data_IF_310056928670
#
_entry.id   IF_310056928670
#
_cell.length_a   1.000
_cell.length_b   1.000
_cell.length_c   1.000
_cell.angle_alpha   90.00
_cell.angle_beta   90.00
_cell.angle_gamma   90.00
#
_symmetry.space_group_name_H-M   'P 1'
#
loop_
_entity.id
_entity.type
_entity.pdbx_description
1 polymer ?
#
# COMPACT_ATOMS: atom_id res chain seq x y z
N UNK A 1 -12.07 -11.72 9.19
CA UNK A 1 -11.42 -11.23 7.65
C UNK A 1 -12.05 -10.60 6.31
N UNK A 2 -11.37 -9.52 5.87
CA UNK A 2 -12.46 -9.04 4.99
C UNK A 2 -11.30 -8.17 4.19
N UNK A 3 -12.49 -7.97 2.88
CA UNK A 3 -11.46 -7.40 1.53
C UNK A 3 -11.38 -5.42 1.64
N UNK A 4 -11.38 -4.91 0.47
CA UNK A 4 -11.83 -3.52 0.59
C UNK A 4 -11.33 -3.28 -1.44
N UNK A 5 -12.77 -2.38 -1.66
CA UNK A 5 -12.76 -2.09 -3.05
C UNK A 5 -11.54 -0.95 -2.81
N UNK A 6 -11.52 -0.21 -3.75
CA UNK A 6 -10.52 0.77 -4.13
C UNK A 6 -11.26 2.55 -3.19
N UNK A 7 -12.58 2.31 -3.43
CA UNK A 7 -13.43 3.10 -2.75
C UNK A 7 -13.64 3.24 -1.07
N UNK A 8 -13.35 1.58 -0.69
CA UNK A 8 -13.17 1.59 0.73
C UNK A 8 -11.72 2.15 1.16
N UNK A 9 -10.63 2.11 0.07
CA UNK A 9 -9.51 2.09 0.41
C UNK A 9 -9.42 3.50 0.92
N UNK A 10 -9.80 4.52 -0.19
CA UNK A 10 -9.71 5.76 -0.38
C UNK A 10 -10.21 6.80 1.03
N UNK A 11 -11.20 5.72 1.61
CA UNK A 11 -11.68 6.20 2.76
C UNK A 11 -11.05 6.43 3.82
N UNK A 12 -10.11 5.40 3.61
CA UNK A 12 -9.07 5.27 5.12
C UNK A 12 -7.74 6.22 4.54
N UNK A 13 -7.48 5.85 3.55
CA UNK A 13 -6.15 6.96 3.27
C UNK A 13 -6.19 7.35 2.63
N UNK A 14 -5.21 8.54 3.27
CA UNK A 14 -5.24 9.66 2.44
C UNK A 14 -4.67 9.97 1.08
N UNK A 15 -3.60 9.34 0.48
CA UNK A 15 -3.05 8.90 -0.78
C UNK A 15 -4.23 8.92 -1.80
N UNK A 16 -3.37 9.58 -2.75
CA UNK A 16 -4.27 9.86 -4.23
C UNK A 16 -3.13 9.61 -5.39
N UNK A 17 -3.80 9.47 -6.34
CA UNK A 17 -2.95 9.59 -7.43
C UNK A 17 -2.21 10.55 -7.78
N UNK A 18 -0.75 10.43 -7.83
CA UNK A 18 -0.27 9.48 -8.68
C UNK A 18 0.21 8.19 -7.77
N UNK A 19 0.15 8.69 -6.58
CA UNK A 19 0.90 8.02 -5.13
C UNK A 19 -0.40 6.96 -4.32
N UNK A 20 -1.61 7.39 -4.55
CA UNK A 20 -2.38 5.74 -4.27
C UNK A 20 -2.12 4.47 -5.16
N UNK A 21 -1.29 3.57 -4.50
CA UNK A 21 -0.62 1.73 -5.09
C UNK A 21 -1.25 1.18 -5.05
N UNK A 22 -2.19 1.14 -3.85
CA UNK A 22 -3.15 0.19 -4.05
C UNK A 22 -4.05 -0.53 -4.45
N UNK A 23 -4.67 -1.28 -5.11
CA UNK A 23 -6.00 -1.31 -6.18
C UNK A 23 -7.03 -2.20 -4.91
N UNK A 24 -6.43 -2.71 -4.79
CA UNK A 24 -7.82 -3.43 -3.98
C UNK A 24 -6.68 -4.45 -2.44
N UNK A 25 -7.84 -4.54 -1.86
CA UNK A 25 -7.49 -5.56 0.11
C UNK A 25 -7.81 -6.61 -0.43
N UNK A 26 -6.84 -8.03 -0.51
CA UNK A 26 -7.52 -9.22 -0.89
C UNK A 26 -8.22 -9.64 0.83
N UNK A 27 -7.47 -9.44 1.66
CA UNK A 27 -7.70 -9.75 2.83
C UNK A 27 -7.04 -8.80 4.27
N UNK A 28 -7.71 -8.82 5.16
CA UNK A 28 -6.82 -8.11 6.14
C UNK A 28 -7.62 -8.88 7.64
N UNK A 29 -6.70 -9.11 8.76
CA UNK A 29 -6.60 -9.90 9.98
C UNK A 29 -6.25 -8.83 10.67
N UNK A 30 -6.81 -8.54 11.62
CA UNK A 30 -6.29 -7.35 13.14
C UNK A 30 -6.43 -7.85 14.43
N UNK A 31 -6.67 -9.13 14.80
CA UNK A 31 -6.70 -10.09 15.77
C UNK A 31 -4.81 -9.85 16.31
N UNK A 32 -5.01 -9.30 17.60
CA UNK A 32 -3.88 -8.51 18.07
C UNK A 32 -3.02 -9.87 18.44
N UNK A 33 -3.69 -10.81 19.14
CA UNK A 33 -3.55 -12.10 20.28
C UNK A 33 -3.20 -12.94 19.22
N UNK A 34 -3.22 -13.74 17.44
CA UNK A 34 -2.80 -13.78 16.86
C UNK A 34 -1.60 -12.86 15.45
N UNK A 35 -1.95 -13.78 14.28
CA UNK A 35 -1.08 -12.75 13.01
C UNK A 35 -1.81 -11.76 12.54
N UNK A 36 -1.69 -10.37 12.99
CA UNK A 36 -1.93 -9.73 12.39
C UNK A 36 -1.50 -9.18 10.92
N UNK A 37 -2.47 -9.61 9.73
CA UNK A 37 -1.75 -9.79 8.23
C UNK A 37 -2.88 -8.58 7.74
N UNK A 38 -2.24 -8.64 6.17
CA UNK A 38 -2.76 -7.81 5.17
C UNK A 38 -2.60 -8.28 3.95
N UNK A 39 -3.70 -8.59 3.15
CA UNK A 39 -2.93 -8.75 1.31
C UNK A 39 -3.29 -8.03 0.85
N UNK A 40 -3.12 -7.58 -0.22
CA UNK A 40 -3.41 -5.76 -1.19
C UNK A 40 -2.71 -6.92 -2.51
N UNK A 41 -3.12 -6.12 -3.65
CA UNK A 41 -3.30 -6.14 -4.51
C UNK A 41 -3.02 -4.44 -5.44
N UNK A 42 -1.75 -4.70 -6.21
CA UNK A 42 -1.35 -3.42 -7.08
C UNK A 42 -1.08 -4.30 -8.29
N UNK A 43 -1.78 -3.61 -8.98
CA UNK A 43 -1.70 -3.86 -10.86
C UNK A 43 -0.78 -3.01 -11.50
N UNK A 44 0.30 -3.76 -12.30
CA UNK A 44 1.23 -2.63 -12.86
C UNK A 44 0.81 -2.97 -14.00
N UNK A 45 0.96 -1.62 -14.54
CA UNK A 45 0.46 -1.49 -16.32
C UNK A 45 1.52 -0.65 -16.92
N UNK A 46 1.96 -0.94 -18.06
CA UNK A 46 2.73 -0.13 -19.06
C UNK A 46 2.35 1.87 -18.91
N UNK A 47 0.91 1.41 -18.35
CA UNK A 47 0.18 3.09 -18.53
C UNK A 47 -0.15 3.79 -17.14
N UNK A 48 1.63 3.60 -16.60
CA UNK A 48 1.48 4.37 -15.24
C UNK A 48 2.42 5.42 -15.70
N UNK A 49 2.77 6.57 -14.53
CA UNK A 49 3.42 7.59 -15.15
C UNK A 49 5.06 7.57 -14.59
N UNK A 50 5.12 6.77 -14.00
CA UNK A 50 6.54 6.74 -13.53
C UNK A 50 7.64 5.65 -14.60
N UNK A 51 6.88 4.83 -15.26
CA UNK A 51 7.32 4.38 -16.55
C UNK A 51 7.97 5.61 -17.62
N UNK A 52 7.35 6.51 -17.11
CA UNK A 52 8.07 7.48 -18.71
C UNK A 52 9.15 8.15 -18.38
N UNK A 53 9.86 7.63 -16.96
CA UNK A 53 11.48 8.22 -17.04
C UNK A 53 12.13 6.47 -15.68
N UNK A 54 11.65 5.65 -15.86
CA UNK A 54 12.03 4.86 -15.29
C UNK A 54 11.53 3.41 -16.12
N UNK A 55 12.44 3.01 -17.45
CA UNK A 55 13.54 3.87 -18.30
C UNK A 55 12.80 4.39 -19.61
N UNK A 56 12.92 5.07 -20.19
CA UNK A 56 12.44 5.30 -21.60
C UNK A 56 12.76 4.34 -22.62
N UNK A 57 11.47 3.97 -23.03
CA UNK A 57 12.00 2.57 -23.51
C UNK A 57 12.20 1.10 -23.05
N UNK A 58 12.27 1.16 -21.63
CA UNK A 58 12.66 -0.24 -20.56
C UNK A 58 12.16 -0.02 -19.67
N UNK A 59 10.31 0.22 -19.43
CA UNK A 59 9.65 -0.41 -17.97
C UNK A 59 10.45 -0.77 -17.20
N UNK A 60 10.44 -0.53 -16.07
CA UNK A 60 10.73 -1.53 -14.93
C UNK A 60 10.12 -0.83 -13.94
N UNK A 61 9.08 -1.69 -13.10
CA UNK A 61 8.89 -1.03 -12.06
C UNK A 61 10.03 -0.23 -10.80
N UNK A 62 10.10 0.31 -10.22
CA UNK A 62 10.45 1.21 -9.30
C UNK A 62 10.41 -0.06 -7.83
N UNK A 63 12.01 -0.51 -7.41
CA UNK A 63 11.71 -1.01 -6.51
C UNK A 63 11.20 0.03 -5.12
N UNK A 64 11.74 1.08 -5.12
CA UNK A 64 11.23 1.72 -3.98
C UNK A 64 9.86 1.90 -4.19
N UNK A 65 9.08 1.94 -5.36
CA UNK A 65 7.45 2.18 -5.32
C UNK A 65 7.02 0.57 -4.85
N UNK A 66 7.54 -0.33 -4.99
CA UNK A 66 7.31 -1.33 -4.82
C UNK A 66 7.06 -1.51 -2.88
N UNK A 67 8.34 -0.81 -2.26
CA UNK A 67 8.52 -0.68 -0.81
C UNK A 67 7.46 0.22 -0.20
N UNK A 68 6.71 1.24 -1.07
CA UNK A 68 5.70 2.31 -1.09
C UNK A 68 4.38 1.74 -0.98
N UNK A 69 4.33 0.90 -1.77
CA UNK A 69 3.01 -0.10 -1.90
C UNK A 69 2.79 -0.86 -0.84
N UNK A 70 3.78 -1.56 -0.13
CA UNK A 70 3.83 -2.33 1.32
C UNK A 70 3.72 -1.49 2.12
N UNK A 71 4.38 -0.15 2.36
CA UNK A 71 3.71 0.77 3.43
C UNK A 71 2.75 0.79 3.70
N UNK A 72 2.26 1.07 2.17
CA UNK A 72 0.38 1.72 2.17
C UNK A 72 -0.23 0.47 2.64
N UNK A 73 -0.48 -0.77 2.79
CA UNK A 73 -0.78 -1.69 2.85
C UNK A 73 -1.05 -1.70 4.28
N UNK A 74 1.04 -1.79 5.12
CA UNK A 74 1.09 -1.59 6.24
C UNK A 74 -0.12 -0.57 7.15
N UNK A 75 -0.21 0.23 6.70
CA UNK A 75 -1.00 1.69 6.93
C UNK A 75 -2.11 1.34 7.59
N UNK A 76 -2.63 1.03 5.67
CA UNK A 76 -4.26 0.15 6.32
C UNK A 76 -4.39 -0.78 7.25
N UNK A 77 -3.35 -1.79 7.49
CA UNK A 77 -3.85 -2.37 8.49
C UNK A 77 -3.55 -1.80 9.71
N UNK A 78 -2.54 -0.92 10.18
CA UNK A 78 -2.72 -0.18 11.14
C UNK A 78 -3.96 0.51 11.32
N UNK A 79 -4.77 1.26 10.21
CA UNK A 79 -6.12 1.86 10.66
C UNK A 79 -6.92 0.86 10.86
N UNK A 80 -6.94 -0.40 10.28
CA UNK A 80 -7.97 -1.59 10.59
C UNK A 80 -8.06 -1.89 12.04
N UNK A 81 -6.51 -1.86 12.84
CA UNK A 81 -6.23 -1.81 13.65
C UNK A 81 -6.85 -1.00 14.73
N UNK A 82 -6.44 -0.18 14.77
CA UNK A 82 -7.57 1.28 15.39
C UNK A 82 -8.49 1.16 15.64
N UNK A 83 -8.85 0.99 14.53
CA UNK A 83 -10.46 0.94 14.30
C UNK A 83 -11.25 2.15 14.17
N UNK A 84 -12.51 2.41 15.09
CA UNK A 84 -13.29 3.29 15.00
C UNK A 84 -12.72 4.48 15.90
N UNK A 85 -11.55 3.92 17.27
CA UNK A 85 -11.36 5.01 17.37
C UNK A 85 -9.95 5.97 16.88
N UNK A 86 -9.76 5.34 16.11
CA UNK A 86 -9.10 6.41 14.83
C UNK A 86 -9.09 7.63 14.55
N UNK A 87 -8.29 8.79 15.39
CA UNK A 87 -8.53 10.09 14.53
C UNK A 87 -8.77 10.40 12.69
N UNK A 88 -9.92 10.31 12.22
CA UNK A 88 -10.04 10.64 10.64
C UNK A 88 -8.43 11.54 10.31
N UNK A 89 -8.02 11.93 10.17
CA UNK A 89 -6.70 12.75 10.31
C UNK A 89 -5.49 12.06 10.85
N UNK A 90 -5.33 10.96 10.99
CA UNK A 90 -4.36 9.93 11.37
C UNK A 90 -3.56 9.58 10.05
N UNK A 91 -2.49 10.24 9.80
CA UNK A 91 -1.69 9.72 8.75
C UNK A 91 -0.26 8.93 9.17
N UNK A 92 0.01 7.68 8.39
CA UNK A 92 1.02 7.04 8.96
C UNK A 92 2.44 7.32 7.98
N UNK A 93 3.48 7.97 8.35
CA UNK A 93 4.45 8.32 7.64
C UNK A 93 5.62 6.72 7.45
N UNK A 94 5.85 6.58 6.02
CA UNK A 94 7.01 5.44 5.86
C UNK A 94 8.19 6.78 6.17
N UNK A 95 8.92 5.74 7.70
CA UNK A 95 10.12 6.08 8.26
C UNK A 95 11.62 5.91 7.66
N UNK A 96 11.55 4.54 7.55
CA UNK A 96 12.64 3.58 6.76
C UNK A 96 12.33 2.19 6.57
N UNK A 97 13.52 1.56 6.20
CA UNK A 97 13.15 -0.03 6.16
C UNK A 97 14.80 -0.42 6.43
N UNK A 98 15.04 -1.75 6.82
CA UNK A 98 15.99 -2.38 7.07
C UNK A 98 16.07 -4.13 6.16
N UNK A 99 17.33 -4.20 5.51
CA UNK A 99 17.42 -5.55 4.94
C UNK A 99 16.68 -5.52 3.92
N UNK A 100 16.37 -4.62 3.13
CA UNK A 100 15.23 -4.56 1.69
C UNK A 100 16.52 -5.30 0.81
N UNK A 101 16.02 -6.04 -0.22
CA UNK A 101 16.57 -6.66 -1.42
C UNK A 101 15.78 -6.75 -2.62
N UNK A 102 16.20 -6.09 -3.87
CA UNK A 102 15.33 -6.19 -5.06
C UNK A 102 16.06 -7.09 -5.70
N UNK A 103 15.01 -8.76 -6.04
CA UNK A 103 15.90 -9.58 -7.14
C UNK A 103 14.58 -9.33 -8.20
N UNK A 104 15.71 -9.77 -9.52
CA UNK A 104 14.90 -10.38 -10.55
C UNK A 104 14.33 -11.43 -10.89
#
# INVERSE_FOLDING_TARGET
>A
MSGATIEQIQRVMPHRYPFLLLDRILSCATDPEENSNIEALKNVSINENFFNGHFPGHPVMPGVLTLEALAQAAGYLGMMMIGEARDPNTIFYFAGSDNVRFKR
#
